data_IF_674900572877
#
_entry.id   IF_674900572877
#
_cell.length_a   1.000
_cell.length_b   1.000
_cell.length_c   1.000
_cell.angle_alpha   90.00
_cell.angle_beta   90.00
_cell.angle_gamma   90.00
#
_symmetry.space_group_name_H-M   'P 1'
#
loop_
_entity.id
_entity.type
_entity.pdbx_description
1 polymer ?
#
# COMPACT_ATOMS: atom_id res chain seq x y z
N UNK A 1 0.57 -23.89 4.37
CA UNK A 1 -0.27 -23.80 2.95
C UNK A 1 -1.03 -23.01 2.42
N UNK A 2 -1.61 -21.68 3.63
CA UNK A 2 -2.80 -20.30 3.15
C UNK A 2 -1.38 -19.71 2.31
N UNK A 3 -0.39 -19.52 2.39
CA UNK A 3 0.01 -18.57 1.40
C UNK A 3 0.22 -19.06 0.19
N UNK A 4 0.28 -20.26 -0.54
CA UNK A 4 -0.48 -20.64 -1.91
C UNK A 4 -1.14 -20.36 -2.37
N UNK A 5 -2.64 -20.15 -1.56
CA UNK A 5 -3.44 -19.81 -1.69
C UNK A 5 -3.71 -18.04 -2.50
N UNK A 6 -2.66 -17.27 -1.24
CA UNK A 6 -2.81 -15.63 -2.15
C UNK A 6 -2.32 -16.32 -3.24
N UNK A 7 -1.03 -16.73 -3.37
CA UNK A 7 -0.21 -16.61 -4.78
C UNK A 7 -0.95 -17.05 -6.06
N UNK A 8 -1.93 -18.02 -5.56
CA UNK A 8 -2.80 -18.66 -6.75
C UNK A 8 -4.10 -17.20 -7.03
N UNK A 9 -4.33 -16.30 -5.84
CA UNK A 9 -4.72 -15.71 -6.11
C UNK A 9 -4.78 -14.60 -7.30
N UNK A 10 -3.54 -14.10 -6.87
CA UNK A 10 -2.32 -13.05 -7.34
C UNK A 10 -2.06 -13.27 -8.44
N UNK A 11 -1.75 -14.57 -9.15
CA UNK A 11 -1.19 -14.92 -10.37
C UNK A 11 -2.31 -15.94 -10.83
N UNK A 12 -3.86 -15.50 -10.86
CA UNK A 12 -4.65 -15.92 -11.21
C UNK A 12 -4.85 -17.77 -11.53
N UNK A 13 -4.11 -18.55 -10.19
CA UNK A 13 -3.64 -19.80 -10.83
C UNK A 13 -4.59 -20.94 -10.03
N UNK A 14 -6.32 -20.48 -10.23
CA UNK A 14 -7.00 -21.29 -9.66
C UNK A 14 -7.13 -21.56 -8.42
N UNK A 15 -7.28 -19.92 -8.21
CA UNK A 15 -7.50 -19.67 -6.09
C UNK A 15 -8.69 -20.00 -5.83
N UNK A 16 -8.89 -21.30 -4.60
CA UNK A 16 -10.38 -22.00 -4.38
C UNK A 16 -10.92 -20.75 -3.65
N UNK A 17 -10.99 -19.70 -3.17
CA UNK A 17 -11.61 -18.97 -2.86
C UNK A 17 -10.87 -17.40 -2.71
N UNK A 18 -11.18 -16.29 -2.43
CA UNK A 18 -10.39 -14.89 -1.86
C UNK A 18 -9.65 -14.74 -1.08
N UNK A 19 -8.83 -15.06 -0.80
CA UNK A 19 -7.92 -14.85 0.16
C UNK A 19 -8.37 -13.37 1.41
N UNK A 20 -8.32 -12.99 2.39
CA UNK A 20 -8.28 -12.57 3.77
C UNK A 20 -7.50 -12.07 3.96
N UNK A 21 -6.83 -10.82 4.39
CA UNK A 21 -5.98 -9.96 4.62
C UNK A 21 -6.72 -8.82 5.64
N UNK A 22 -6.53 -9.58 7.07
CA UNK A 22 -6.87 -8.29 8.44
C UNK A 22 -5.24 -7.97 8.69
N UNK A 23 -6.10 -6.26 9.08
CA UNK A 23 -4.98 -5.96 9.50
C UNK A 23 -4.84 -5.71 10.99
N UNK A 24 -3.46 -5.29 11.18
CA UNK A 24 -3.16 -5.38 13.06
C UNK A 24 -3.01 -7.04 13.17
N UNK A 25 -1.98 -7.38 13.81
CA UNK A 25 -1.24 -8.01 14.31
C UNK A 25 -1.76 -8.76 15.19
N UNK A 26 -3.27 -8.86 15.67
CA UNK A 26 -4.44 -9.08 16.91
C UNK A 26 -4.55 -10.18 16.07
N UNK A 27 -4.83 -10.52 14.94
CA UNK A 27 -5.61 -11.56 14.29
C UNK A 27 -5.19 -12.18 13.14
N UNK A 28 -3.76 -12.15 13.15
CA UNK A 28 -2.56 -13.07 12.58
C UNK A 28 -2.97 -14.62 11.99
N UNK A 29 -3.69 -15.35 13.31
CA UNK A 29 -4.00 -16.41 13.29
C UNK A 29 -5.28 -16.55 12.09
N UNK A 30 -6.38 -15.73 11.67
CA UNK A 30 -6.95 -15.58 11.07
C UNK A 30 -6.99 -15.33 9.95
N UNK A 31 -5.56 -14.66 9.30
CA UNK A 31 -5.65 -14.04 7.95
C UNK A 31 -4.95 -14.77 7.18
N UNK A 32 -4.93 -14.98 5.88
CA UNK A 32 -4.30 -15.62 4.96
C UNK A 32 -3.05 -14.43 4.44
N UNK A 33 -2.93 -13.74 4.78
CA UNK A 33 -1.71 -12.84 4.78
C UNK A 33 -1.08 -11.82 5.58
N UNK A 34 -0.63 -11.31 5.80
CA UNK A 34 0.23 -10.63 7.08
C UNK A 34 0.84 -9.16 6.63
N UNK A 35 0.63 -8.10 6.65
CA UNK A 35 1.33 -7.42 6.36
C UNK A 35 2.26 -6.52 7.59
N UNK A 36 3.35 -6.13 7.56
CA UNK A 36 4.81 -6.08 8.21
C UNK A 36 4.83 -4.27 7.97
N UNK A 37 4.93 -3.41 8.74
CA UNK A 37 5.64 -2.02 8.43
C UNK A 37 7.18 -2.83 8.70
N UNK A 38 8.05 -2.28 7.54
CA UNK A 38 9.59 -2.53 7.84
C UNK A 38 10.24 -1.27 7.73
N UNK A 39 9.45 0.19 8.04
CA UNK A 39 10.21 1.42 8.35
C UNK A 39 10.06 1.76 9.42
N UNK A 40 10.66 2.76 9.63
CA UNK A 40 10.52 3.46 11.30
C UNK A 40 9.59 5.08 10.52
N UNK A 41 8.48 5.00 11.05
CA UNK A 41 7.54 6.34 10.44
C UNK A 41 7.62 7.18 12.56
N UNK A 42 8.05 6.57 13.39
CA UNK A 42 7.61 7.34 14.39
C UNK A 42 8.73 6.81 15.44
N UNK A 43 10.29 7.92 15.61
CA UNK A 43 11.27 7.63 15.82
C UNK A 43 11.44 8.78 16.81
N UNK A 44 12.60 9.17 16.97
CA UNK A 44 13.11 10.26 17.75
C UNK A 44 12.47 10.52 19.67
N UNK A 45 13.32 11.51 20.02
CA UNK A 45 12.80 11.37 21.58
C UNK A 45 10.91 11.78 21.71
N UNK A 46 10.53 12.43 20.62
CA UNK A 46 9.32 12.80 20.64
C UNK A 46 8.29 12.06 20.20
N UNK A 47 8.87 10.73 19.10
CA UNK A 47 8.42 9.76 18.44
C UNK A 47 7.58 10.64 16.97
N UNK A 48 8.19 11.28 16.71
CA UNK A 48 7.84 12.34 15.33
C UNK A 48 9.11 12.46 14.35
N UNK A 49 9.92 11.91 14.55
CA UNK A 49 11.28 11.68 13.13
C UNK A 49 11.13 10.32 12.81
N UNK A 50 11.12 10.60 11.35
CA UNK A 50 10.82 9.35 10.35
C UNK A 50 12.45 8.67 10.14
N UNK A 51 13.05 7.94 10.20
CA UNK A 51 13.98 7.52 9.20
C UNK A 51 14.81 7.79 7.79
N UNK A 52 13.43 8.32 7.03
CA UNK A 52 13.65 9.67 6.13
C UNK A 52 14.17 11.07 6.48
N UNK A 53 14.05 11.27 7.75
CA UNK A 53 15.01 12.67 8.08
C UNK A 53 13.76 13.59 7.95
N UNK A 54 12.41 13.45 7.82
CA UNK A 54 10.98 14.11 8.29
C UNK A 54 10.32 14.39 9.09
N UNK A 55 10.22 15.49 9.92
CA UNK A 55 9.03 15.37 10.85
C UNK A 55 7.58 15.54 10.84
N UNK A 56 7.00 14.55 11.70
CA UNK A 56 5.66 14.70 11.53
C UNK A 56 4.78 16.11 12.34
N UNK A 57 3.60 16.55 11.93
CA UNK A 57 3.24 18.20 12.96
C UNK A 57 2.55 17.17 13.80
N UNK A 58 1.99 17.77 15.14
CA UNK A 58 1.79 18.03 15.92
C UNK A 58 0.28 17.95 15.80
N UNK A 59 -0.45 17.14 15.62
CA UNK A 59 -2.28 17.00 14.77
C UNK A 59 -3.00 16.58 16.43
N UNK A 60 -2.54 15.83 17.59
CA UNK A 60 -3.60 15.74 18.44
C UNK A 60 -4.37 14.83 17.93
N UNK A 61 -4.35 14.13 17.23
CA UNK A 61 -4.95 12.63 16.99
C UNK A 61 -3.68 11.23 17.06
N UNK A 62 -4.31 10.73 17.56
CA UNK A 62 -3.76 9.34 17.20
C UNK A 62 -2.98 8.47 16.42
N UNK A 63 -3.65 9.07 14.85
CA UNK A 63 -3.00 8.88 13.87
C UNK A 63 -2.37 10.72 13.37
N UNK A 64 -0.66 10.20 13.07
CA UNK A 64 0.13 11.29 13.11
C UNK A 64 0.54 11.36 11.17
N UNK A 65 -0.11 10.11 10.52
CA UNK A 65 0.46 10.17 9.00
C UNK A 65 -0.64 11.35 8.26
N UNK A 66 0.39 11.98 7.13
CA UNK A 66 -0.47 12.98 6.47
C UNK A 66 0.11 14.58 6.40
N UNK A 67 0.42 14.71 7.84
CA UNK A 67 1.29 16.06 7.56
C UNK A 67 2.57 16.25 8.40
N UNK A 68 3.43 16.93 7.28
CA UNK A 68 5.00 17.11 7.81
C UNK A 68 4.94 18.38 8.15
N UNK A 69 5.63 18.50 9.14
CA UNK A 69 5.86 19.63 10.15
C UNK A 69 7.39 20.24 9.34
N UNK A 70 8.75 19.19 9.20
CA UNK A 70 9.85 19.82 9.47
C UNK A 70 9.92 18.54 7.94
N UNK A 71 10.63 19.55 6.55
CA UNK A 71 10.71 18.51 5.52
C UNK A 71 12.31 18.46 5.77
N UNK A 72 12.35 17.18 5.37
CA UNK A 72 14.35 17.17 5.87
C UNK A 72 15.18 17.73 4.96
N UNK A 73 14.33 18.44 3.61
CA UNK A 73 15.22 19.14 2.75
C UNK A 73 14.53 20.26 2.06
N UNK A 74 14.83 21.31 3.03
CA UNK A 74 14.25 23.00 2.50
C UNK A 74 15.12 23.59 1.40
N UNK A 75 15.92 23.57 0.80
CA UNK A 75 17.29 23.95 0.12
C UNK A 75 17.75 22.91 -0.67
N UNK A 76 18.04 22.88 -2.37
CA UNK A 76 18.35 21.99 -3.10
C UNK A 76 19.68 21.72 -3.08
N UNK A 77 20.54 22.94 -1.85
CA UNK A 77 22.04 22.13 -1.66
C UNK A 77 22.27 21.77 -0.27
N UNK A 78 20.94 21.01 0.30
CA UNK A 78 21.43 19.98 1.76
C UNK A 78 21.03 18.59 0.71
N UNK A 79 21.04 18.33 -0.90
CA UNK A 79 20.72 17.34 -1.24
C UNK A 79 21.96 16.47 -1.19
N UNK A 80 23.27 16.97 -0.88
CA UNK A 80 24.73 16.29 -1.64
C UNK A 80 24.91 15.55 -0.39
N UNK A 81 24.13 16.26 1.17
CA UNK A 81 24.45 15.74 2.59
C UNK A 81 23.39 15.00 3.23
N UNK A 82 22.01 14.94 1.83
CA UNK A 82 20.95 13.97 2.26
C UNK A 82 21.13 12.48 2.69
N UNK A 83 20.58 11.57 3.73
CA UNK A 83 21.31 10.48 4.34
C UNK A 83 19.59 10.05 4.47
N UNK A 84 19.38 8.68 3.49
CA UNK A 84 17.90 8.60 3.36
C UNK A 84 17.94 7.17 3.69
N UNK A 85 16.93 6.74 4.52
CA UNK A 85 17.19 5.33 5.73
C UNK A 85 17.92 4.63 5.32
N UNK A 86 18.63 4.13 6.34
CA UNK A 86 19.44 2.71 6.31
C UNK A 86 18.43 1.38 6.42
N UNK A 87 18.43 0.43 4.97
CA UNK A 87 17.61 -0.80 5.11
C UNK A 87 18.74 -1.56 6.10
N UNK A 88 19.74 -1.69 6.53
CA UNK A 88 20.78 -2.41 7.16
C UNK A 88 20.51 -1.94 8.43
N UNK A 89 19.91 -1.13 9.38
CA UNK A 89 19.52 -0.52 10.52
C UNK A 89 19.10 -1.75 11.42
N UNK A 90 20.05 -2.13 12.88
CA UNK A 90 20.13 -3.15 13.70
C UNK A 90 18.71 -3.21 14.25
N UNK A 91 18.05 -4.36 14.15
CA UNK A 91 16.88 -4.40 14.66
C UNK A 91 15.59 -4.19 13.79
N UNK A 92 15.94 -3.77 12.95
CA UNK A 92 14.80 -3.66 11.70
C UNK A 92 13.87 -4.93 11.94
N UNK A 93 14.07 -6.29 11.59
CA UNK A 93 13.35 -6.97 11.29
C UNK A 93 13.19 -8.14 12.83
N UNK A 94 13.44 -7.67 14.20
CA UNK A 94 13.59 -8.48 15.01
C UNK A 94 12.35 -8.74 15.47
N UNK A 95 10.89 -8.26 15.06
CA UNK A 95 9.36 -8.25 15.49
C UNK A 95 9.01 -9.18 14.70
N UNK A 96 9.72 -8.52 13.02
CA UNK A 96 8.95 -9.71 12.18
C UNK A 96 9.72 -11.52 12.33
N UNK A 97 10.74 -11.08 12.53
CA UNK A 97 10.88 -12.77 12.96
C UNK A 97 10.31 -13.36 13.76
N UNK A 98 10.14 -12.67 15.08
CA UNK A 98 9.29 -13.12 15.99
C UNK A 98 7.75 -14.07 15.20
N UNK A 99 7.32 -13.14 14.89
CA UNK A 99 5.77 -13.20 13.85
C UNK A 99 5.96 -14.02 13.04
N UNK A 100 6.49 -14.20 12.24
CA UNK A 100 7.05 -15.24 10.93
C UNK A 100 7.21 -17.07 11.47
N UNK A 101 8.06 -16.61 12.73
CA UNK A 101 8.43 -18.03 13.20
C UNK A 101 7.28 -18.32 14.48
N UNK A 102 6.53 -17.72 14.56
CA UNK A 102 5.16 -18.14 15.39
C UNK A 102 4.23 -18.79 14.28
N UNK A 103 4.10 -17.93 13.26
CA UNK A 103 3.44 -18.34 11.93
C UNK A 103 3.48 -18.75 10.68
N UNK A 104 4.28 -19.62 10.17
CA UNK A 104 4.58 -19.99 9.47
C UNK A 104 4.62 -20.32 8.27
N UNK A 105 2.96 -20.35 8.28
CA UNK A 105 1.93 -20.49 6.79
C UNK A 105 1.41 -19.68 6.50
N UNK A 106 1.81 -18.45 7.08
CA UNK A 106 1.12 -17.32 6.18
C UNK A 106 2.06 -16.33 4.75
N UNK A 107 1.31 -16.03 3.92
CA UNK A 107 1.99 -14.96 3.11
C UNK A 107 2.47 -13.97 3.65
N UNK A 108 3.61 -13.63 3.74
CA UNK A 108 4.26 -12.21 4.53
C UNK A 108 4.50 -10.70 3.43
N UNK A 109 3.71 -9.72 3.63
CA UNK A 109 4.07 -8.93 2.69
C UNK A 109 4.53 -7.77 3.82
N UNK A 110 6.00 -6.98 3.45
CA UNK A 110 6.30 -6.38 3.72
C UNK A 110 5.99 -4.86 3.07
N UNK A 111 5.56 -4.24 4.48
CA UNK A 111 4.87 -2.66 4.09
C UNK A 111 5.86 -1.87 4.40
N UNK A 112 6.02 -1.11 2.88
CA UNK A 112 6.60 0.26 2.42
C UNK A 112 6.08 1.24 3.23
N UNK A 113 5.13 1.35 4.20
CA UNK A 113 4.23 2.20 4.88
C UNK A 113 3.78 3.66 3.99
N UNK A 114 5.12 4.32 2.95
CA UNK A 114 5.01 5.36 2.29
C UNK A 114 6.20 4.97 1.69
N UNK A 115 6.16 5.33 0.29
CA UNK A 115 7.00 5.29 -0.55
C UNK A 115 7.36 6.13 -1.79
N UNK A 116 8.33 6.19 -2.18
CA UNK A 116 8.66 6.82 -4.40
C UNK A 116 8.44 8.08 -3.92
N UNK A 117 7.02 8.63 -4.68
CA UNK A 117 6.74 9.84 -4.77
C UNK A 117 6.07 10.44 -3.25
N UNK A 118 5.26 9.73 -2.47
CA UNK A 118 4.92 10.25 -1.52
C UNK A 118 6.37 10.56 -0.54
N UNK A 119 6.81 9.46 -0.07
CA UNK A 119 8.35 9.93 0.59
C UNK A 119 9.11 10.64 0.08
N UNK A 120 8.93 11.51 -1.05
CA UNK A 120 9.96 12.68 -1.82
C UNK A 120 9.38 13.94 -1.70
N UNK A 121 7.49 13.58 -1.36
CA UNK A 121 7.25 14.91 -1.38
C UNK A 121 7.41 15.45 0.00
N UNK A 122 7.16 14.67 0.92
CA UNK A 122 7.69 14.80 2.46
C UNK A 122 8.66 15.46 2.45
N UNK A 123 9.52 14.57 2.48
CA UNK A 123 11.25 14.85 2.34
C UNK A 123 11.75 16.27 1.70
N UNK A 124 10.91 16.91 1.09
CA UNK A 124 11.29 17.94 0.38
C UNK A 124 10.58 19.59 0.51
N UNK A 125 9.10 18.85 1.41
CA UNK A 125 8.06 19.63 1.62
C UNK A 125 6.83 19.40 0.13
N UNK A 126 5.57 19.06 0.62
CA UNK A 126 4.95 18.22 -0.50
C UNK A 126 4.45 19.87 -1.75
N UNK A 127 4.08 21.16 -1.13
CA UNK A 127 3.96 22.14 -2.01
C UNK A 127 5.47 22.40 -2.90
N UNK A 128 6.40 22.73 -2.07
CA UNK A 128 7.54 23.17 -2.69
C UNK A 128 8.05 21.80 -4.08
N UNK A 129 8.10 20.67 -3.76
CA UNK A 129 8.31 19.34 -4.37
C UNK A 129 7.40 19.35 -5.76
N UNK A 130 6.06 19.69 -5.73
CA UNK A 130 5.47 19.57 -6.61
C UNK A 130 5.51 20.56 -8.00
N UNK A 131 5.65 21.84 -7.17
CA UNK A 131 6.60 23.04 -7.88
C UNK A 131 7.80 22.43 -8.79
N UNK A 132 8.39 22.04 -7.92
CA UNK A 132 9.89 21.35 -8.38
C UNK A 132 9.84 20.71 -9.38
N UNK A 133 9.00 19.48 -9.32
CA UNK A 133 8.95 18.69 -10.32
C UNK A 133 8.67 19.31 -11.78
N UNK A 134 8.42 20.56 -11.77
CA UNK A 134 8.70 21.63 -13.02
C UNK A 134 9.70 22.55 -12.87
N UNK A 135 10.40 23.13 -12.13
CA UNK A 135 11.03 24.68 -12.10
C UNK A 135 12.83 23.67 -11.62
N UNK A 136 12.98 22.15 -11.13
CA UNK A 136 14.07 21.96 -10.85
C UNK A 136 13.94 21.05 -11.43
N UNK A 137 13.53 19.89 -12.34
CA UNK A 137 13.54 18.74 -12.48
C UNK A 137 15.08 17.73 -12.62
N UNK A 138 16.06 18.15 -12.50
CA UNK A 138 16.89 17.70 -11.95
C UNK A 138 17.57 17.45 -11.51
N UNK A 139 17.25 18.22 -9.69
CA UNK A 139 16.95 18.39 -8.91
C UNK A 139 16.22 16.76 -8.11
N UNK A 140 14.72 17.14 -8.29
CA UNK A 140 14.04 15.90 -8.62
C UNK A 140 14.21 14.42 -9.24
N UNK A 141 14.67 14.31 -10.10
CA UNK A 141 15.90 13.03 -10.57
C UNK A 141 16.96 12.43 -9.84
N UNK A 142 17.45 13.71 -9.10
CA UNK A 142 18.58 13.11 -8.18
C UNK A 142 18.26 12.55 -6.61
N UNK A 143 16.90 13.44 -6.52
CA UNK A 143 16.30 13.25 -4.87
C UNK A 143 15.46 11.88 -5.33
N UNK A 144 15.07 11.46 -6.43
CA UNK A 144 14.66 10.33 -6.86
C UNK A 144 15.21 8.84 -6.76
N UNK A 145 16.05 9.22 -7.63
CA UNK A 145 17.30 7.99 -7.33
C UNK A 145 18.08 7.70 -5.96
N UNK A 146 18.15 8.51 -5.08
CA UNK A 146 18.35 8.58 -3.73
C UNK A 146 17.70 7.90 -2.88
N UNK A 147 16.22 7.99 -3.07
CA UNK A 147 15.13 7.20 -2.68
C UNK A 147 14.91 6.04 -3.15
N UNK A 148 14.40 5.92 -4.30
CA UNK A 148 14.18 4.94 -4.80
C UNK A 148 15.46 3.75 -4.80
N UNK A 149 16.76 4.33 -4.78
CA UNK A 149 17.98 3.56 -4.62
C UNK A 149 17.76 2.63 -3.03
N UNK A 150 17.66 3.74 -1.76
CA UNK A 150 17.37 3.36 -0.35
C UNK A 150 16.09 2.29 -0.65
N UNK A 151 15.19 2.06 -1.35
CA UNK A 151 14.22 1.34 -1.35
C UNK A 151 14.45 0.23 -1.70
N UNK A 152 15.37 0.25 -2.91
CA UNK A 152 15.84 -1.33 -3.82
C UNK A 152 16.63 -1.96 -2.57
N UNK A 153 17.45 -1.14 -1.89
CA UNK A 153 18.46 -2.06 -0.65
C UNK A 153 17.32 -2.53 0.21
N UNK A 154 16.36 -1.91 0.97
CA UNK A 154 15.34 -2.31 1.39
C UNK A 154 14.53 -3.78 0.99
N UNK A 155 14.23 -3.79 -0.08
CA UNK A 155 13.67 -4.47 -1.12
C UNK A 155 14.30 -6.14 -1.04
N UNK A 156 16.03 -5.73 -1.14
CA UNK A 156 17.03 -6.65 -0.85
C UNK A 156 17.09 -7.42 0.25
N UNK A 157 17.24 -6.43 1.97
CA UNK A 157 16.68 -6.98 2.99
C UNK A 157 15.79 -7.78 3.40
N UNK A 158 14.53 -6.79 2.75
CA UNK A 158 13.21 -8.05 3.18
C UNK A 158 13.39 -9.49 2.73
N UNK A 159 13.76 -9.49 1.23
CA UNK A 159 13.71 -10.96 0.57
C UNK A 159 14.58 -11.72 1.21
N UNK A 160 15.72 -11.55 2.04
CA UNK A 160 16.62 -12.02 3.05
C UNK A 160 16.07 -12.64 4.17
N UNK A 161 14.92 -11.87 4.56
CA UNK A 161 14.07 -12.15 5.77
C UNK A 161 12.95 -13.21 5.75
N UNK A 162 12.79 -13.38 4.31
CA UNK A 162 12.04 -14.28 3.55
C UNK A 162 10.26 -13.91 3.59
N UNK A 163 10.46 -12.41 3.09
CA UNK A 163 8.71 -12.18 2.98
C UNK A 163 8.59 -12.87 1.12
N UNK A 164 7.28 -12.82 1.30
CA UNK A 164 6.40 -13.45 -0.02
C UNK A 164 6.88 -12.14 -1.03
N UNK A 165 6.23 -11.44 -0.48
CA UNK A 165 5.84 -9.36 -1.18
C UNK A 165 6.11 -8.59 -0.75
N UNK A 166 6.87 -7.35 -1.21
CA UNK A 166 6.51 -5.59 -0.53
C UNK A 166 5.23 -5.45 -1.32
N UNK A 167 4.43 -4.05 -0.16
CA UNK A 167 3.68 -3.96 -0.70
C UNK A 167 4.49 -1.74 -0.60
N UNK A 168 4.25 -1.50 -1.79
CA UNK A 168 4.90 0.13 -1.67
C UNK A 168 3.67 0.57 -1.75
N UNK A 169 3.69 2.11 -1.39
CA UNK A 169 2.78 2.93 -0.86
C UNK A 169 3.08 4.36 -0.86
N UNK A 170 1.80 4.25 -1.95
CA UNK A 170 2.42 5.68 -2.90
C UNK A 170 1.25 6.62 -3.29
N UNK A 171 0.74 7.58 -2.76
CA UNK A 171 -0.93 8.23 -3.00
C UNK A 171 -0.38 9.13 -4.50
N UNK A 172 -0.89 8.52 -5.16
CA UNK A 172 -0.87 9.47 -6.67
C UNK A 172 -2.44 10.06 -7.00
N UNK A 173 -3.65 10.29 -5.72
CA UNK A 173 -4.41 11.01 -6.44
C UNK A 173 -5.61 11.36 -5.40
N UNK A 174 -5.74 12.52 -5.92
CA UNK A 174 -6.87 13.50 -5.24
C UNK A 174 -8.43 12.72 -5.03
N UNK A 175 -9.29 13.46 -5.12
CA UNK A 175 -10.67 12.49 -5.07
C UNK A 175 -11.36 12.55 -6.74
N UNK A 176 -10.76 13.34 -7.31
CA UNK A 176 -11.65 13.63 -8.59
C UNK A 176 -10.24 13.09 -9.87
N UNK A 177 -8.78 13.77 -9.54
CA UNK A 177 -7.82 13.21 -10.54
C UNK A 177 -6.25 12.61 -9.77
N UNK A 178 -5.45 12.70 -10.63
CA UNK A 178 -4.33 12.40 -10.39
C UNK A 178 -3.85 13.97 -9.43
N UNK A 179 -2.54 13.77 -8.73
CA UNK A 179 -1.92 14.77 -8.03
C UNK A 179 -0.97 15.64 -8.97
N UNK A 180 -0.40 15.10 -10.25
CA UNK A 180 0.13 15.49 -11.09
C UNK A 180 -0.30 15.11 -12.39
N UNK A 181 0.59 15.08 -13.58
CA UNK A 181 -0.17 14.66 -14.89
C UNK A 181 0.89 13.29 -15.12
N UNK A 182 0.02 12.40 -15.95
CA UNK A 182 0.03 11.30 -15.90
C UNK A 182 1.59 11.11 -16.79
N UNK A 183 1.80 11.98 -17.65
CA UNK A 183 2.86 12.40 -18.27
C UNK A 183 4.10 12.33 -17.55
N UNK A 184 4.21 13.23 -16.67
CA UNK A 184 5.09 13.47 -15.26
C UNK A 184 5.19 11.91 -14.68
N UNK A 185 3.85 11.45 -14.02
CA UNK A 185 4.15 10.10 -13.53
C UNK A 185 5.06 8.86 -14.47
N UNK A 186 4.94 8.56 -15.74
CA UNK A 186 5.72 7.97 -16.82
C UNK A 186 6.70 8.15 -16.54
N UNK A 187 7.06 9.75 -16.58
CA UNK A 187 8.81 10.06 -17.30
C UNK A 187 9.25 9.80 -15.69
N UNK A 188 9.16 10.39 -14.93
CA UNK A 188 10.17 9.96 -13.72
C UNK A 188 9.97 8.77 -12.88
N UNK A 189 8.35 8.42 -12.10
CA UNK A 189 8.41 7.59 -11.86
C UNK A 189 8.11 6.15 -12.31
N UNK A 190 7.86 5.87 -13.06
CA UNK A 190 7.21 4.25 -13.95
C UNK A 190 8.46 3.90 -14.18
N UNK A 191 9.94 4.24 -14.89
CA UNK A 191 11.07 3.45 -14.79
C UNK A 191 11.23 3.16 -13.74
N UNK A 192 11.44 3.91 -12.23
CA UNK A 192 11.98 3.27 -11.18
C UNK A 192 10.91 2.13 -10.25
N UNK A 193 9.80 2.43 -10.64
CA UNK A 193 9.00 1.27 -10.21
C UNK A 193 9.30 0.20 -10.93
N UNK A 194 9.80 0.46 -12.29
CA UNK A 194 9.58 -1.01 -13.16
C UNK A 194 10.81 -1.68 -12.75
N UNK A 195 11.95 -1.09 -11.96
CA UNK A 195 13.30 -1.55 -11.49
C UNK A 195 13.35 -2.06 -10.02
N UNK A 196 12.10 -1.54 -9.64
CA UNK A 196 12.29 -2.72 -7.73
C UNK A 196 11.23 -3.62 -8.41
N UNK A 197 10.48 -3.41 -9.26
CA UNK A 197 9.72 -4.73 -9.31
C UNK A 197 10.32 -5.73 -9.88
N UNK A 198 10.97 -5.69 -11.20
CA UNK A 198 11.72 -5.88 -11.76
C UNK A 198 13.11 -7.14 -10.74
N UNK A 199 13.42 -6.02 -9.47
CA UNK A 199 14.46 -6.22 -9.00
C UNK A 199 13.62 -7.61 -7.77
N UNK A 200 12.47 -7.26 -6.91
CA UNK A 200 11.54 -8.15 -6.29
C UNK A 200 11.09 -9.47 -6.70
N UNK A 201 10.92 -9.56 -8.28
CA UNK A 201 10.57 -10.84 -9.19
C UNK A 201 11.69 -11.26 -9.03
N UNK A 202 12.91 -10.96 -9.56
CA UNK A 202 14.54 -11.65 -9.45
C UNK A 202 14.69 -12.31 -7.85
N UNK A 203 14.67 -11.88 -6.81
CA UNK A 203 14.50 -12.08 -5.68
C UNK A 203 13.34 -13.09 -5.16
N UNK A 204 11.90 -13.03 -5.64
CA UNK A 204 10.84 -14.50 -5.72
C UNK A 204 9.88 -13.47 -4.84
N UNK A 205 9.55 -12.42 -5.32
CA UNK A 205 8.67 -11.29 -4.12
C UNK A 205 7.61 -11.08 -5.09
N UNK A 206 6.69 -10.93 -4.89
CA UNK A 206 5.60 -10.14 -5.81
C UNK A 206 5.61 -9.02 -5.00
N UNK A 207 4.68 -7.82 -5.75
CA UNK A 207 4.81 -6.15 -5.78
C UNK A 207 3.73 -5.95 -5.30
N UNK A 208 2.87 -5.24 -4.28
CA UNK A 208 1.41 -4.57 -4.40
C UNK A 208 2.32 -3.29 -4.82
N UNK A 209 1.26 -1.96 -5.05
CA UNK A 209 1.04 -1.33 -5.08
C UNK A 209 -0.31 -0.61 -4.17
N UNK A 210 -0.19 -0.03 -2.90
CA UNK A 210 -1.31 1.02 -2.24
C UNK A 210 -1.54 2.55 -3.26
N UNK A 211 -2.54 3.09 -3.37
CA UNK A 211 -2.97 3.97 -3.82
C UNK A 211 -3.81 4.67 -3.19
N UNK A 212 -3.99 5.83 -2.60
CA UNK A 212 -5.09 6.66 -2.52
C UNK A 212 -5.62 7.19 -3.46
N UNK A 213 -6.85 7.66 -3.80
CA UNK A 213 -7.56 9.12 -4.26
C UNK A 213 -7.94 7.79 -5.75
N UNK A 214 -8.35 8.86 -6.55
CA UNK A 214 -8.72 8.26 -8.18
C UNK A 214 -7.22 8.13 -8.96
N UNK A 215 -7.40 6.98 -9.02
CA UNK A 215 -5.66 6.45 -9.63
C UNK A 215 -5.86 5.93 -10.99
N UNK A 216 -7.70 5.44 -11.48
CA UNK A 216 -7.93 4.55 -12.71
C UNK A 216 -6.84 4.65 -13.85
N UNK A 217 -6.45 5.82 -13.71
CA UNK A 217 -5.75 6.52 -15.68
C UNK A 217 -4.35 6.19 -15.50
N UNK A 218 -3.56 5.68 -14.15
CA UNK A 218 -2.15 4.98 -14.56
C UNK A 218 -2.56 3.90 -13.43
N UNK A 219 -3.43 3.09 -13.71
CA UNK A 219 -3.41 1.41 -13.08
C UNK A 219 -2.87 0.67 -14.36
N UNK A 220 -3.31 0.88 -15.73
CA UNK A 220 -2.96 0.22 -17.06
C UNK A 220 -1.23 0.51 -17.03
N UNK A 221 -0.59 1.32 -16.69
CA UNK A 221 0.71 1.83 -16.98
C UNK A 221 1.82 0.61 -15.72
N UNK A 222 1.12 0.78 -14.58
CA UNK A 222 1.32 -0.28 -13.48
C UNK A 222 1.51 -1.94 -14.21
N UNK A 223 0.56 -2.02 -14.12
CA UNK A 223 0.31 -3.54 -15.04
C UNK A 223 1.56 -3.79 -16.57
N UNK A 224 1.71 -2.63 -17.27
CA UNK A 224 2.21 -2.62 -18.32
C UNK A 224 3.94 -2.84 -17.77
N UNK A 225 4.35 -2.62 -16.57
CA UNK A 225 5.33 -2.48 -16.04
C UNK A 225 5.65 -3.70 -15.15
N UNK A 226 4.50 -4.64 -14.99
CA UNK A 226 4.45 -6.26 -14.09
C UNK A 226 4.00 -5.71 -12.82
N UNK A 227 3.54 -5.26 -12.44
CA UNK A 227 2.54 -5.05 -11.37
C UNK A 227 1.74 -6.47 -10.75
N UNK A 228 1.92 -7.47 -9.54
CA UNK A 228 0.92 -7.73 -9.45
C UNK A 228 -0.10 -7.59 -8.57
N UNK A 229 -0.59 -6.89 -7.87
CA UNK A 229 -1.60 -6.15 -7.52
C UNK A 229 -1.55 -4.84 -7.26
N UNK A 230 -2.80 -4.40 -7.56
CA UNK A 230 -3.08 -2.96 -6.55
C UNK A 230 -3.82 -3.27 -5.74
N UNK A 231 -3.71 -2.55 -4.23
CA UNK A 231 -4.45 -2.07 -3.60
C UNK A 231 -4.94 -0.42 -3.73
N UNK A 232 -6.32 -0.33 -4.46
CA UNK A 232 -6.46 1.11 -4.84
C UNK A 232 -7.44 1.31 -3.12
N UNK A 233 -7.21 2.64 -2.33
CA UNK A 233 -6.85 2.51 -1.26
C UNK A 233 -8.69 3.17 -0.97
N UNK A 234 -9.21 3.76 -2.03
CA UNK A 234 -10.72 4.31 -1.94
C UNK A 234 -11.05 3.67 -3.04
N UNK A 235 -11.63 2.18 -3.60
CA UNK A 235 -12.18 1.72 -4.79
C UNK A 235 -13.23 2.53 -5.44
N UNK A 236 -13.91 3.12 -4.60
CA UNK A 236 -15.53 4.00 -5.15
C UNK A 236 -14.79 4.91 -5.72
N UNK A 237 -14.03 5.45 -5.44
CA UNK A 237 -13.60 6.68 -6.13
C UNK A 237 -13.35 6.65 -7.51
N UNK A 238 -12.94 5.44 -7.80
CA UNK A 238 -12.25 4.59 -8.93
C UNK A 238 -13.60 3.91 -10.17
N UNK A 239 -14.82 3.93 -9.27
CA UNK A 239 -15.65 3.26 -10.29
C UNK A 239 -15.49 1.61 -10.07
N UNK A 240 -15.46 0.79 -8.95
CA UNK A 240 -15.38 -0.78 -9.30
C UNK A 240 -15.79 -1.16 -10.53
N UNK A 241 -17.58 -1.17 -11.30
CA UNK A 241 -17.20 -1.43 -12.24
C UNK A 241 -16.49 -1.66 -13.34
N UNK A 242 -16.28 -0.02 -13.44
CA UNK A 242 -15.38 0.51 -14.70
C UNK A 242 -13.76 -0.34 -14.09
N UNK A 243 -13.31 -0.39 -13.59
CA UNK A 243 -12.16 -0.84 -13.07
C UNK A 243 -12.39 -2.56 -13.20
N UNK A 244 -13.13 -3.01 -13.11
CA UNK A 244 -13.45 -4.86 -13.57
C UNK A 244 -13.78 -4.41 -14.92
N UNK A 245 -14.16 -3.71 -15.77
CA UNK A 245 -14.12 -3.59 -17.25
C UNK A 245 -12.73 -3.29 -17.85
N UNK A 246 -12.15 -2.37 -17.28
CA UNK A 246 -10.68 -2.04 -17.56
C UNK A 246 -9.54 -3.12 -17.46
N UNK A 247 -9.90 -3.93 -16.41
CA UNK A 247 -8.73 -4.24 -15.81
C UNK A 247 -8.64 -6.08 -15.23
N UNK A 248 -10.34 -6.44 -14.75
CA UNK A 248 -10.36 -7.67 -14.54
C UNK A 248 -9.55 -8.86 -15.36
N UNK A 249 -8.86 -9.66 -14.07
CA UNK A 249 -7.94 -10.65 -14.85
C UNK A 249 -6.91 -10.51 -15.34
N UNK A 250 -6.25 -8.81 -15.15
CA UNK A 250 -5.01 -8.03 -15.86
C UNK A 250 -4.32 -7.92 -14.35
N UNK A 251 -4.94 -7.65 -13.53
CA UNK A 251 -3.97 -7.71 -12.33
C UNK A 251 -4.83 -8.10 -10.89
N UNK A 252 -4.03 -8.19 -9.72
CA UNK A 252 -4.97 -8.85 -8.82
C UNK A 252 -5.68 -7.68 -8.06
N UNK A 253 -6.79 -7.37 -7.33
CA UNK A 253 -7.24 -6.15 -6.82
C UNK A 253 -7.10 -6.65 -5.33
N UNK A 254 -6.19 -5.68 -4.24
CA UNK A 254 -6.74 -6.25 -2.49
C UNK A 254 -7.44 -5.01 -2.50
N UNK A 255 -8.66 -5.16 -1.86
CA UNK A 255 -9.93 -3.98 -1.62
C UNK A 255 -10.08 -4.15 -0.25
N UNK A 256 -10.31 -2.87 -0.12
CA UNK A 256 -10.65 -2.38 1.36
C UNK A 256 -12.08 -1.80 1.18
N UNK A 257 -12.84 -2.37 2.14
CA UNK A 257 -14.38 -1.40 1.69
C UNK A 257 -14.07 -0.02 2.01
N UNK A 258 -14.78 1.12 1.43
CA UNK A 258 -14.74 2.08 1.17
C UNK A 258 -15.00 2.69 2.63
N UNK A 259 -14.14 3.40 3.63
CA UNK A 259 -14.05 3.69 4.77
C UNK A 259 -14.38 5.21 4.62
N UNK A 260 -14.43 6.22 4.06
CA UNK A 260 -15.01 7.26 4.24
C UNK A 260 -16.75 7.82 3.19
N UNK A 261 -17.01 6.78 2.52
CA UNK A 261 -18.23 6.27 2.15
C UNK A 261 -19.30 5.26 3.10
N UNK A 262 -19.06 4.27 2.45
CA UNK A 262 -20.06 3.18 2.75
C UNK A 262 -19.43 2.65 4.12
N UNK A 263 -18.46 2.96 4.40
CA UNK A 263 -18.12 2.09 6.20
C UNK A 263 -18.75 3.38 6.98
N UNK A 264 -19.01 4.76 7.18
CA UNK A 264 -19.32 6.12 7.55
C UNK A 264 -20.69 6.14 6.99
N UNK A 265 -21.44 6.16 6.46
CA UNK A 265 -22.11 7.12 5.92
C UNK A 265 -23.26 6.06 5.06
N UNK A 266 -22.80 4.88 4.88
CA UNK A 266 -24.13 3.56 4.34
C UNK A 266 -24.45 2.92 5.18
N UNK A 267 -25.53 2.37 4.76
CA UNK A 267 -26.26 1.22 5.52
C UNK A 267 -25.33 -0.25 5.54
N UNK A 268 -25.97 -1.35 6.69
CA UNK A 268 -25.26 -2.60 6.25
C UNK A 268 -25.61 -3.22 5.17
N UNK A 269 -26.61 -3.17 4.38
CA UNK A 269 -27.16 -3.82 2.98
C UNK A 269 -26.08 -3.10 1.76
N UNK A 270 -25.42 -1.95 2.21
CA UNK A 270 -24.48 -1.02 1.39
C UNK A 270 -23.38 -1.58 1.08
N UNK A 271 -22.75 -2.03 3.04
CA UNK A 271 -21.66 -2.21 2.87
C UNK A 271 -21.82 -3.96 2.38
N UNK A 272 -22.62 -4.80 2.47
CA UNK A 272 -22.49 -6.28 1.91
C UNK A 272 -22.72 -6.10 0.40
N UNK A 273 -22.96 -4.74 -0.33
CA UNK A 273 -23.22 -4.61 -1.70
C UNK A 273 -21.94 -4.37 -2.31
N UNK A 274 -21.32 -3.76 -1.38
CA UNK A 274 -20.02 -3.19 -2.39
C UNK A 274 -18.94 -4.65 -2.26
N UNK A 275 -18.76 -5.05 -0.55
CA UNK A 275 -18.07 -6.32 -1.21
C UNK A 275 -18.68 -7.57 -2.14
N UNK A 276 -19.69 -7.66 -2.16
CA UNK A 276 -20.37 -8.59 -3.27
C UNK A 276 -20.07 -8.10 -4.50
N UNK A 277 -20.10 -6.27 -4.83
CA UNK A 277 -19.22 -6.22 -6.06
C UNK A 277 -17.89 -6.31 -6.40
N UNK A 278 -16.77 -6.33 -5.34
CA UNK A 278 -16.03 -6.38 -5.13
C UNK A 278 -15.81 -7.72 -5.93
N UNK A 279 -16.06 -8.87 -5.86
CA UNK A 279 -16.51 -10.44 -6.28
C UNK A 279 -16.89 -10.38 -7.67
N UNK A 280 -17.81 -9.60 -7.81
CA UNK A 280 -18.89 -9.92 -9.29
C UNK A 280 -17.94 -9.43 -10.19
N UNK A 281 -17.52 -8.11 -9.75
CA UNK A 281 -16.65 -7.11 -10.79
C UNK A 281 -15.15 -7.72 -10.74
N UNK A 282 -14.60 -7.51 -9.83
CA UNK A 282 -13.34 -7.70 -9.82
C UNK A 282 -12.11 -8.73 -9.23
N UNK A 283 -12.99 -10.18 -9.33
CA UNK A 283 -12.73 -11.14 -9.11
C UNK A 283 -13.26 -11.87 -10.47
N UNK A 284 -12.09 -13.24 -10.99
CA UNK A 284 -12.11 -14.12 -11.83
C UNK A 284 -12.69 -15.68 -10.92
N UNK A 285 -12.94 -16.71 -11.91
CA UNK A 285 -12.83 -18.08 -11.61
C UNK A 285 -10.95 -18.33 -10.95
N UNK A 286 -10.38 -17.80 -11.71
CA UNK A 286 -9.01 -17.91 -11.55
C UNK A 286 -8.41 -17.35 -10.62
N UNK A 287 -8.90 -16.09 -9.51
CA UNK A 287 -8.42 -15.60 -8.60
C UNK A 287 -8.40 -14.10 -9.05
N UNK A 288 -7.80 -13.37 -8.47
CA UNK A 288 -7.56 -11.69 -9.24
C UNK A 288 -8.18 -11.08 -7.79
N UNK A 289 -8.24 -11.35 -7.12
CA UNK A 289 -9.19 -10.35 -5.60
C UNK A 289 -8.32 -11.34 -4.45
N UNK A 290 -7.92 -10.35 -3.69
CA UNK A 290 -7.86 -10.12 -2.11
C UNK A 290 -8.39 -9.20 -1.57
N UNK A 291 -9.71 -9.57 -0.26
CA UNK A 291 -9.98 -8.84 0.49
C UNK A 291 -9.37 -8.34 1.89
N UNK A 292 -9.52 -6.83 1.78
CA UNK A 292 -8.61 -6.02 3.15
C UNK A 292 -9.60 -6.03 4.08
N UNK A 293 -9.72 -6.43 5.33
CA UNK A 293 -10.33 -6.25 6.33
C UNK A 293 -9.74 -5.37 7.70
N UNK A 294 -10.48 -3.71 7.71
CA UNK A 294 -10.12 -3.62 8.79
C UNK A 294 -10.41 -3.90 10.52
N UNK A 295 -10.01 -3.81 11.15
CA UNK A 295 -10.83 -3.85 12.39
C UNK A 295 -11.83 -3.67 12.81
N UNK A 296 -12.87 -3.82 13.83
CA UNK A 296 -13.65 -3.28 14.13
C UNK A 296 -13.34 -1.96 14.97
N UNK A 297 -12.02 -1.50 15.73
CA UNK A 297 -11.97 -0.51 16.33
C UNK A 297 -11.18 0.32 15.34
N UNK A 298 -10.45 0.03 14.17
CA UNK A 298 -10.21 0.86 13.17
C UNK A 298 -11.07 1.67 12.02
N UNK A 299 -12.57 0.58 12.15
CA UNK A 299 -13.47 1.43 11.50
C UNK A 299 -14.27 2.27 12.39
N UNK A 300 -14.70 1.49 13.51
CA UNK A 300 -15.21 2.73 14.62
C UNK A 300 -14.61 3.66 14.43
N UNK A 301 -13.38 3.78 15.24
CA UNK A 301 -12.53 5.12 15.42
C UNK A 301 -12.44 6.16 13.97
N UNK A 302 -13.08 5.72 13.06
CA UNK A 302 -13.17 6.30 11.85
C UNK A 302 -14.64 7.34 11.74
N UNK A 303 -15.08 6.99 12.77
CA UNK A 303 -16.40 7.77 12.94
C UNK A 303 -18.07 6.86 12.58
N UNK A 304 -17.65 5.53 12.49
CA UNK A 304 -18.52 4.12 11.64
C UNK A 304 -19.79 4.22 12.35
N UNK A 305 -20.60 3.69 12.39
CA UNK A 305 -21.93 3.60 12.94
C UNK A 305 -21.19 1.74 14.09
N UNK A 306 -21.62 1.47 14.57
CA UNK A 306 -20.96 0.34 15.53
C UNK A 306 -21.85 -0.90 14.79
N UNK A 307 -23.39 -1.08 14.12
CA UNK A 307 -23.44 -1.54 13.19
C UNK A 307 -22.63 -2.17 11.87
N UNK A 308 -22.23 -0.82 11.30
CA UNK A 308 -21.38 -0.63 10.21
C UNK A 308 -20.04 -1.05 10.78
N UNK A 309 -19.74 -0.81 11.56
CA UNK A 309 -17.76 -1.97 11.81
C UNK A 309 -18.14 -2.90 12.44
N UNK A 310 -19.18 -3.28 12.50
CA UNK A 310 -19.56 -4.90 12.96
C UNK A 310 -19.90 -5.64 11.37
N UNK A 311 -20.63 -5.14 10.26
CA UNK A 311 -20.72 -5.78 9.07
C UNK A 311 -20.00 -5.85 8.23
N UNK A 312 -18.76 -4.96 8.11
CA UNK A 312 -17.62 -5.23 7.64
C UNK A 312 -17.10 -6.37 7.43
N UNK A 313 -16.30 -6.69 8.23
CA UNK A 313 -15.93 -8.15 8.72
C UNK A 313 -17.09 -9.51 8.01
N UNK A 314 -17.98 -9.33 8.70
CA UNK A 314 -18.86 -10.20 8.36
C UNK A 314 -19.39 -10.18 6.74
N UNK A 315 -19.42 -9.33 6.29
CA UNK A 315 -19.53 -8.81 4.78
C UNK A 315 -18.50 -9.92 3.97
N UNK A 316 -17.19 -9.30 4.18
CA UNK A 316 -16.08 -10.38 3.89
C UNK A 316 -15.73 -11.39 3.92
N UNK A 317 -16.07 -12.08 5.29
CA UNK A 317 -16.45 -13.67 5.57
C UNK A 317 -17.35 -13.87 4.89
N UNK A 318 -18.93 -13.30 4.37
CA UNK A 318 -19.46 -14.31 3.53
C UNK A 318 -19.88 -14.44 2.09
N UNK A 319 -18.80 -13.52 1.58
CA UNK A 319 -18.11 -13.19 0.41
C UNK A 319 -16.62 -13.88 -0.33
N UNK A 320 -15.86 -13.53 0.81
CA UNK A 320 -14.54 -13.74 -0.04
C UNK A 320 -14.27 -15.04 1.37
N UNK A 321 -12.99 -15.48 1.69
CA UNK A 321 -12.84 -16.27 2.33
C UNK A 321 -12.92 -18.15 1.83
N UNK A 322 -12.70 -19.12 2.80
CA UNK A 322 -12.72 -20.21 2.26
C UNK A 322 -14.77 -20.36 1.98
N UNK A 323 -14.82 -21.07 1.03
CA UNK A 323 -15.91 -21.83 0.61
C UNK A 323 -16.35 -22.89 0.74
N UNK A 324 -17.07 -23.32 1.72
CA UNK A 324 -16.96 -24.85 2.03
C UNK A 324 -17.82 -25.53 0.80
#
# INVERSE_FOLDING_TARGET
MMAKEVVKAIHFDNAPYVPLMYYGTDRIAKTDAVMLGVQEMYGGEDGRMTEWGFNWAETGMEFKLGVVKDPAITDWDQLEDYVPLNAKRPGRFDKTREIMKKYPDKYYIADFILSGFTIMSFVRGFEDFLMDIIVEPENVEKLADIIFGAEEDLIRECAKEGFDAICLADDWGTQTSLLISREQICSIFMPRYKKQIELAHSLGMDVIMHSCGYIIDIIGDFIDIGLDAINPGQPNLNGIEELGKRFRGKICFACPIGYQTTAIHGTVEDIYNEVKSYVDCLSTEKGGLMGLVASFNGIYSLGAPEENAKAVELAFEKYCGYRD
#
